data_IF_130294958340
#
_entry.id   IF_130294958340
#
_cell.length_a   1.000
_cell.length_b   1.000
_cell.length_c   1.000
_cell.angle_alpha   90.00
_cell.angle_beta   90.00
_cell.angle_gamma   90.00
#
_symmetry.space_group_name_H-M   'P 1'
#
loop_
_entity.id
_entity.type
_entity.pdbx_description
1 polymer ?
#
# COMPACT_ATOMS: atom_id res chain seq x y z
N UNK A 1 1.77 18.25 10.24
CA UNK A 1 1.65 17.14 8.38
C UNK A 1 1.77 15.64 8.74
N UNK A 2 1.27 15.48 7.44
CA UNK A 2 0.42 14.12 7.38
C UNK A 2 1.39 13.15 6.26
N UNK A 3 2.69 12.66 7.40
CA UNK A 3 3.91 12.00 6.83
C UNK A 3 3.58 11.23 5.38
N UNK A 4 2.57 10.76 5.88
CA UNK A 4 2.34 9.45 5.09
C UNK A 4 0.50 10.21 4.24
N UNK A 5 0.64 10.77 3.84
CA UNK A 5 -0.41 11.47 2.68
C UNK A 5 -1.15 10.04 2.28
N UNK A 6 -2.75 10.28 2.35
CA UNK A 6 -3.45 9.67 1.93
C UNK A 6 -3.86 9.85 0.42
N UNK A 7 -3.99 8.54 -0.78
CA UNK A 7 -4.17 8.95 -1.62
C UNK A 7 -5.90 8.35 -1.85
N UNK A 8 -6.87 9.15 -2.51
CA UNK A 8 -8.38 8.82 -2.50
C UNK A 8 -7.61 7.98 -4.04
N UNK A 9 -8.75 7.01 -4.00
CA UNK A 9 -9.05 6.42 -5.37
C UNK A 9 -10.41 5.91 -5.32
N UNK A 10 -10.91 6.16 -6.48
CA UNK A 10 -12.44 5.70 -6.79
C UNK A 10 -12.59 4.15 -6.98
N UNK A 11 -13.52 3.96 -7.22
CA UNK A 11 -14.02 2.80 -8.05
C UNK A 11 -13.12 1.81 -9.31
N UNK A 12 -12.80 2.42 -9.94
CA UNK A 12 -11.90 2.02 -11.09
C UNK A 12 -10.66 2.79 -10.43
N UNK A 13 -9.64 2.27 -10.71
CA UNK A 13 -7.75 2.93 -10.23
C UNK A 13 -7.22 3.45 -11.09
N UNK A 14 -6.84 4.30 -11.83
CA UNK A 14 -6.41 4.67 -12.93
C UNK A 14 -5.03 4.03 -12.99
N UNK A 15 -4.56 4.25 -14.69
CA UNK A 15 -3.60 3.56 -14.69
C UNK A 15 -2.46 4.21 -14.47
N UNK A 16 -2.56 5.41 -13.87
CA UNK A 16 -1.32 6.20 -13.25
C UNK A 16 -0.94 5.28 -11.95
N UNK A 17 -2.43 5.42 -10.80
CA UNK A 17 -2.16 5.06 -9.82
C UNK A 17 -1.79 3.41 -9.67
N UNK A 18 -2.35 2.34 -10.86
CA UNK A 18 -2.02 0.72 -10.80
C UNK A 18 -0.59 0.92 -10.83
N UNK A 19 -0.01 2.04 -11.68
CA UNK A 19 1.60 1.51 -11.90
C UNK A 19 2.23 2.33 -10.42
N UNK A 20 1.74 2.68 -9.79
CA UNK A 20 2.29 3.87 -8.80
C UNK A 20 2.41 2.32 -7.70
N UNK A 21 1.15 2.09 -7.43
CA UNK A 21 1.05 0.98 -6.33
C UNK A 21 1.27 -0.26 -6.33
N UNK A 22 1.71 -0.95 -7.79
CA UNK A 22 1.72 -2.24 -7.80
C UNK A 22 3.03 -2.52 -7.02
N UNK A 23 3.02 -3.78 -6.20
CA UNK A 23 3.84 -4.68 -5.29
C UNK A 23 4.24 -4.01 -4.07
N UNK A 24 3.18 -2.56 -4.10
CA UNK A 24 3.88 -2.03 -2.66
C UNK A 24 3.48 -2.15 -1.67
N UNK A 25 4.16 -2.19 -0.23
CA UNK A 25 3.33 -2.09 0.55
C UNK A 25 2.51 -0.96 0.83
N UNK A 26 1.53 -1.29 1.09
CA UNK A 26 0.04 -0.25 1.59
C UNK A 26 -0.62 -0.16 2.85
N UNK A 27 -1.13 1.01 3.40
CA UNK A 27 -2.73 0.85 3.97
C UNK A 27 -3.42 1.18 3.00
N UNK A 28 -4.31 0.43 3.38
CA UNK A 28 -5.71 0.79 2.58
C UNK A 28 -6.63 0.86 3.61
N UNK A 29 -7.90 1.85 3.19
CA UNK A 29 -9.13 1.65 4.08
C UNK A 29 -10.38 1.29 3.32
N UNK A 30 -10.34 -0.10 4.07
CA UNK A 30 -11.35 -0.45 3.20
C UNK A 30 -12.73 -0.86 3.99
N UNK A 31 -13.52 -0.43 3.58
CA UNK A 31 -14.81 -0.51 4.43
C UNK A 31 -14.81 0.37 5.31
N UNK A 32 -14.12 1.75 5.42
CA UNK A 32 -13.48 2.44 6.55
C UNK A 32 -13.27 1.80 7.88
N UNK A 33 -12.09 0.94 6.80
CA UNK A 33 -11.57 0.26 8.39
C UNK A 33 -10.08 0.19 7.57
N UNK A 34 -9.23 0.68 8.07
CA UNK A 34 -7.24 0.39 7.98
C UNK A 34 -6.93 -1.36 7.68
N UNK A 35 -6.59 -1.61 6.82
CA UNK A 35 -6.21 -2.84 6.23
C UNK A 35 -4.53 -2.74 5.78
N UNK A 36 -3.84 -3.77 6.18
CA UNK A 36 -2.49 -3.64 5.06
C UNK A 36 -2.60 -4.56 3.83
N UNK A 37 -1.85 -4.48 3.02
CA UNK A 37 -2.03 -5.11 1.91
C UNK A 37 -1.20 -4.43 0.80
N UNK A 38 -1.62 -4.63 -0.84
CA UNK A 38 -0.85 -4.43 -1.84
C UNK A 38 -1.30 -4.13 -3.13
N UNK A 39 -1.24 -3.57 -3.99
CA UNK A 39 -1.65 -4.20 -5.24
C UNK A 39 -0.97 -5.15 -6.32
N UNK A 40 -1.96 -6.18 -6.94
CA UNK A 40 -1.14 -7.34 -7.44
C UNK A 40 -2.19 -7.28 -8.69
N UNK A 41 -1.30 -6.82 -10.49
CA UNK A 41 -2.31 -7.30 -11.43
C UNK A 41 -3.20 -6.07 -11.21
N UNK A 42 -3.11 -5.09 -10.62
CA UNK A 42 -3.83 -3.74 -11.06
C UNK A 42 -4.91 -4.05 -9.99
N UNK A 43 -5.18 -4.94 -9.20
CA UNK A 43 -6.02 -5.34 -7.73
C UNK A 43 -5.80 -5.28 -6.50
N UNK A 44 -6.50 -4.87 -5.15
CA UNK A 44 -6.40 -4.46 -4.21
C UNK A 44 -6.23 -6.05 -3.59
N UNK A 45 -4.99 -6.28 -2.85
CA UNK A 45 -5.07 -7.51 -1.94
C UNK A 45 -4.72 -7.20 -0.24
N UNK A 46 -5.43 -7.82 0.54
CA UNK A 46 -4.88 -7.79 1.74
C UNK A 46 -3.83 -8.82 1.99
N UNK A 47 -2.79 -8.41 3.43
CA UNK A 47 -2.26 -9.29 3.62
C UNK A 47 -2.39 -9.67 4.63
N UNK A 48 -2.43 -11.42 5.21
CA UNK A 48 -2.71 -11.70 6.71
C UNK A 48 -1.22 -11.40 7.28
N UNK A 49 -1.15 -11.96 8.27
CA UNK A 49 0.05 -11.68 9.42
C UNK A 49 1.31 -12.60 9.02
N UNK A 50 0.64 -13.83 7.91
CA UNK A 50 1.68 -14.92 7.54
C UNK A 50 2.23 -13.86 6.62
N UNK A 51 2.19 -13.08 5.51
CA UNK A 51 2.37 -12.81 4.65
C UNK A 51 1.91 -13.29 3.17
N UNK A 52 0.72 -14.04 3.36
CA UNK A 52 -0.58 -14.33 2.41
C UNK A 52 -0.99 -13.20 1.72
N UNK A 53 -0.83 -13.11 0.72
CA UNK A 53 -2.32 -12.16 -0.26
C UNK A 53 -3.27 -12.68 -0.82
N UNK A 54 -4.43 -12.06 -0.27
CA UNK A 54 -5.73 -12.19 -0.87
C UNK A 54 -6.52 -11.24 -1.25
N UNK A 55 -6.60 -11.30 -2.70
CA UNK A 55 -7.28 -10.20 -3.69
C UNK A 55 -8.71 -9.39 -2.49
N UNK A 56 -9.24 -8.68 -2.39
CA UNK A 56 -10.29 -7.78 -1.70
C UNK A 56 -11.48 -8.76 -2.48
N UNK A 57 -12.53 -9.12 -1.85
CA UNK A 57 -13.75 -9.48 -2.17
C UNK A 57 -14.55 -8.05 -3.33
N UNK A 58 -14.38 -7.18 -2.50
CA UNK A 58 -14.87 -5.75 -3.15
C UNK A 58 -14.36 -4.67 -3.38
N UNK A 59 -13.49 -4.49 -4.26
CA UNK A 59 -12.61 -3.45 -5.05
C UNK A 59 -12.65 -2.47 -4.71
N UNK A 60 -13.91 -1.89 -4.79
CA UNK A 60 -14.98 -0.49 -4.47
C UNK A 60 -14.81 -0.33 -3.42
N UNK A 61 -15.04 -0.66 -2.18
CA UNK A 61 -14.84 -0.78 -1.37
C UNK A 61 -13.64 -0.06 -0.50
N UNK A 62 -12.32 -0.08 -1.22
CA UNK A 62 -11.14 0.57 -1.24
C UNK A 62 -11.26 2.22 -1.43
N UNK A 63 -11.05 2.62 -0.20
CA UNK A 63 -11.49 4.66 -1.34
C UNK A 63 -10.03 5.41 -0.91
N UNK A 64 -9.27 4.89 0.14
CA UNK A 64 -7.76 5.45 0.30
C UNK A 64 -6.86 4.75 0.83
N UNK A 65 -5.58 5.22 0.06
CA UNK A 65 -4.24 4.24 0.73
C UNK A 65 -3.15 5.04 1.09
N UNK A 66 -2.02 4.77 1.46
CA UNK A 66 -1.40 5.44 1.58
C UNK A 66 0.06 4.59 2.00
N UNK A 67 1.11 4.78 1.36
CA UNK A 67 1.94 4.09 1.60
C UNK A 67 2.84 3.81 2.73
N UNK A 68 3.23 2.16 3.00
CA UNK A 68 4.30 2.07 4.34
C UNK A 68 5.48 1.74 3.50
N UNK A 69 6.37 2.67 4.36
CA UNK A 69 8.44 2.15 4.20
C UNK A 69 8.69 1.42 4.59
N UNK A 70 9.01 0.33 3.60
CA UNK A 70 9.72 -1.03 4.30
C UNK A 70 10.75 -0.60 4.91
N UNK A 71 10.77 -1.67 6.09
CA UNK A 71 11.71 -1.82 6.96
C UNK A 71 13.14 -1.68 6.92
N UNK A 72 13.41 -2.31 5.61
CA UNK A 72 14.82 -1.99 4.74
C UNK A 72 15.13 -0.82 4.24
N UNK A 73 14.32 -0.24 3.70
CA UNK A 73 14.32 0.73 3.16
C UNK A 73 14.96 1.97 3.89
N UNK A 74 13.82 2.20 5.37
CA UNK A 74 14.20 2.86 6.23
C UNK A 74 15.66 2.94 6.99
N UNK A 75 15.92 1.75 7.12
CA UNK A 75 17.54 1.27 7.43
C UNK A 75 18.12 1.99 6.80
N UNK A 76 18.15 1.76 5.21
CA UNK A 76 19.24 2.20 4.49
C UNK A 76 19.09 3.99 4.56
N UNK A 77 17.89 4.11 5.16
CA UNK A 77 18.04 5.87 5.01
C UNK A 77 18.44 6.11 6.40
N UNK A 78 18.59 5.53 7.12
CA UNK A 78 19.08 6.07 8.60
C UNK A 78 20.29 5.68 8.78
N UNK A 79 20.57 4.65 8.13
CA UNK A 79 22.45 4.90 8.24
C UNK A 79 23.16 5.07 6.94
N UNK A 80 22.90 5.97 5.78
CA UNK A 80 23.50 6.15 4.89
C UNK A 80 25.19 6.11 4.45
N UNK A 81 26.19 6.22 6.13
CA UNK A 81 26.89 6.44 5.69
C UNK A 81 27.69 5.41 6.87
N UNK A 82 27.19 4.53 7.10
CA UNK A 82 27.50 3.50 8.07
C UNK A 82 27.91 2.59 7.49
N UNK A 83 28.23 2.70 6.75
CA UNK A 83 28.74 1.85 6.34
C UNK A 83 29.65 1.67 6.50
N UNK A 84 29.83 1.88 6.69
CA UNK A 84 30.55 1.98 7.07
C UNK A 84 31.06 1.65 7.27
#
# INVERSE_FOLDING_TARGET
MNIFGYIKVGKRVSKAHRLLFEGKTLIMWYNDKPIIGTMIDGKWCCMDINGNKEILMYQSLVTQVSFLPSPHEDRERKNPSHHR
#
